data_IF_243372019638
#
_entry.id   IF_243372019638
#
_cell.length_a   1.000
_cell.length_b   1.000
_cell.length_c   1.000
_cell.angle_alpha   90.00
_cell.angle_beta   90.00
_cell.angle_gamma   90.00
#
_symmetry.space_group_name_H-M   'P 1'
#
loop_
_entity.id
_entity.type
_entity.pdbx_description
1 polymer ?
#
# COMPACT_ATOMS: atom_id res chain seq x y z
N UNK A 1 3.82 -41.62 34.00
CA UNK A 1 3.66 -40.80 32.48
C UNK A 1 2.71 -39.73 32.57
N UNK A 2 2.96 -38.12 33.02
CA UNK A 2 1.75 -37.78 33.35
C UNK A 2 0.49 -37.44 32.10
N UNK A 3 -0.57 -37.44 31.98
CA UNK A 3 -1.35 -37.76 31.60
C UNK A 3 -1.92 -36.09 30.80
N UNK A 4 -1.62 -35.02 31.16
CA UNK A 4 -1.88 -33.81 31.66
C UNK A 4 -1.65 -33.33 29.79
N UNK A 5 -2.80 -32.49 28.91
CA UNK A 5 -1.97 -32.11 27.98
C UNK A 5 -1.66 -31.29 27.51
N UNK A 6 0.07 -31.31 28.16
CA UNK A 6 0.77 -30.18 27.93
C UNK A 6 1.73 -30.65 26.83
N UNK A 7 1.81 -30.08 25.79
CA UNK A 7 2.23 -30.53 24.61
C UNK A 7 4.03 -30.07 24.80
N UNK A 8 5.51 -30.85 24.61
CA UNK A 8 6.49 -30.58 24.31
C UNK A 8 6.96 -29.03 23.85
N UNK A 9 6.19 -28.44 22.98
CA UNK A 9 6.07 -27.44 22.39
C UNK A 9 6.19 -25.93 23.81
N UNK A 10 4.72 -26.20 24.53
CA UNK A 10 4.66 -25.67 25.73
C UNK A 10 5.75 -25.22 26.64
N UNK A 11 6.44 -26.64 27.07
CA UNK A 11 7.78 -26.55 28.04
C UNK A 11 8.56 -26.10 27.58
N UNK A 12 8.82 -26.22 26.23
CA UNK A 12 9.81 -25.58 25.37
C UNK A 12 10.05 -23.79 25.51
N UNK A 13 8.63 -23.41 25.05
CA UNK A 13 8.32 -21.88 25.29
C UNK A 13 8.96 -21.39 27.08
N UNK A 14 7.89 -22.44 27.86
CA UNK A 14 8.13 -21.44 29.51
C UNK A 14 9.49 -21.59 29.82
N UNK A 15 10.01 -22.51 29.29
CA UNK A 15 11.43 -22.85 29.62
C UNK A 15 12.20 -21.60 28.64
N UNK A 16 11.78 -21.32 27.53
CA UNK A 16 13.19 -20.43 26.35
C UNK A 16 14.06 -20.81 25.90
N UNK A 17 13.49 -22.02 25.28
CA UNK A 17 15.01 -22.78 24.65
C UNK A 17 14.43 -22.98 23.31
N UNK A 18 15.08 -22.10 22.96
CA UNK A 18 14.98 -21.92 21.27
C UNK A 18 15.13 -22.76 20.46
N UNK A 19 16.23 -23.38 20.23
CA UNK A 19 16.33 -24.68 19.93
C UNK A 19 15.57 -25.64 19.75
N UNK A 20 15.06 -25.92 20.86
CA UNK A 20 13.84 -26.79 20.99
C UNK A 20 12.90 -26.42 20.26
N UNK A 21 12.09 -25.35 20.45
CA UNK A 21 10.84 -24.83 20.11
C UNK A 21 11.26 -24.79 18.21
N UNK A 22 12.60 -23.87 17.71
CA UNK A 22 12.82 -24.57 16.47
C UNK A 22 12.35 -25.80 15.45
N UNK A 23 13.37 -26.78 16.67
CA UNK A 23 13.41 -28.10 16.50
C UNK A 23 11.83 -28.60 16.04
N UNK A 24 10.86 -28.31 16.94
CA UNK A 24 9.84 -29.11 17.28
C UNK A 24 8.43 -28.47 16.18
N UNK A 25 8.64 -26.76 15.79
CA UNK A 25 8.15 -26.06 14.73
C UNK A 25 8.79 -26.71 13.20
N UNK A 26 9.54 -27.07 12.89
CA UNK A 26 10.59 -27.85 12.17
C UNK A 26 9.81 -29.24 11.56
N UNK A 27 9.42 -30.10 12.85
CA UNK A 27 8.78 -30.86 12.36
C UNK A 27 6.89 -30.64 12.50
N UNK A 28 6.59 -29.66 11.92
CA UNK A 28 5.24 -29.61 12.34
C UNK A 28 4.52 -29.48 12.99
N UNK A 29 5.24 -29.09 14.63
CA UNK A 29 4.53 -29.80 16.13
C UNK A 29 3.30 -28.61 16.20
N UNK A 30 1.87 -28.49 16.13
CA UNK A 30 1.11 -28.03 16.35
C UNK A 30 0.43 -26.70 17.45
N UNK A 31 1.04 -25.58 17.26
CA UNK A 31 0.97 -24.83 18.06
C UNK A 31 -0.33 -24.80 18.76
N UNK A 32 -1.50 -24.97 17.72
CA UNK A 32 -3.29 -24.59 18.58
C UNK A 32 -3.60 -25.76 19.12
N UNK A 33 -3.08 -26.77 19.68
CA UNK A 33 -3.67 -28.00 20.90
C UNK A 33 -3.61 -27.26 22.02
N UNK A 34 -4.88 -27.20 22.34
CA UNK A 34 -5.22 -26.60 23.47
C UNK A 34 -4.01 -27.27 24.96
N UNK A 35 -4.00 -26.17 25.70
CA UNK A 35 -3.46 -26.55 27.33
C UNK A 35 -4.37 -27.47 27.90
N UNK A 36 -4.40 -28.53 28.16
CA UNK A 36 -5.81 -29.50 28.87
C UNK A 36 -6.03 -28.72 30.24
N UNK A 37 -7.09 -29.16 30.99
CA UNK A 37 -8.57 -28.98 31.55
C UNK A 37 -7.31 -28.33 33.01
N UNK A 38 -6.64 -27.16 33.16
CA UNK A 38 -6.22 -26.50 34.26
C UNK A 38 -6.76 -24.82 34.01
N UNK A 39 -7.64 -24.46 33.62
CA UNK A 39 -8.28 -22.93 34.07
C UNK A 39 -7.99 -23.22 35.57
N UNK A 40 -7.21 -22.34 36.02
CA UNK A 40 -7.78 -20.61 36.30
C UNK A 40 -6.28 -19.64 36.28
N UNK A 41 -5.19 -19.54 36.34
CA UNK A 41 -3.87 -19.08 36.45
C UNK A 41 -2.76 -18.61 35.81
N UNK A 42 -3.39 -18.46 34.45
CA UNK A 42 -2.50 -17.46 33.25
C UNK A 42 -3.15 -17.29 32.04
N UNK A 43 -3.88 -16.12 32.44
CA UNK A 43 -4.99 -15.62 31.30
C UNK A 43 -4.09 -14.45 30.51
N UNK A 44 -2.84 -14.20 31.00
CA UNK A 44 -1.89 -12.77 30.46
C UNK A 44 -0.56 -13.29 29.65
N UNK A 45 -0.38 -14.96 29.90
CA UNK A 45 0.96 -14.96 29.55
C UNK A 45 0.43 -15.96 28.04
N UNK A 46 -0.40 -16.72 28.11
CA UNK A 46 -0.60 -17.08 26.56
C UNK A 46 -0.80 -15.86 25.16
N UNK A 47 -1.45 -15.28 25.70
CA UNK A 47 -1.42 -14.36 24.42
C UNK A 47 0.27 -13.29 23.79
N UNK A 48 0.61 -13.20 24.73
CA UNK A 48 1.86 -13.20 24.40
C UNK A 48 3.01 -14.05 23.84
N UNK A 49 2.75 -15.33 24.40
CA UNK A 49 2.96 -16.52 23.77
C UNK A 49 2.60 -16.93 22.13
N UNK A 50 1.26 -16.53 22.04
CA UNK A 50 1.12 -17.07 20.50
C UNK A 50 1.18 -15.98 20.22
N UNK A 51 1.26 -14.94 20.51
CA UNK A 51 2.28 -13.54 19.41
C UNK A 51 3.61 -13.49 18.93
N UNK A 52 4.05 -14.16 20.19
CA UNK A 52 5.33 -14.82 20.25
C UNK A 52 5.51 -16.29 18.79
N UNK A 53 4.53 -17.09 19.29
CA UNK A 53 4.77 -18.21 18.08
C UNK A 53 4.20 -17.87 16.96
N UNK A 54 2.99 -16.44 16.89
CA UNK A 54 3.07 -16.07 15.30
C UNK A 54 4.39 -15.61 14.76
N UNK A 55 4.62 -14.88 15.32
CA UNK A 55 5.77 -13.69 15.27
C UNK A 55 7.05 -14.67 14.35
N UNK A 56 6.95 -16.07 15.42
CA UNK A 56 8.48 -17.04 14.88
C UNK A 56 7.83 -17.47 13.69
N UNK A 57 6.26 -18.11 13.70
CA UNK A 57 6.08 -18.76 12.29
C UNK A 57 6.20 -17.95 10.91
N UNK A 58 5.88 -16.29 11.07
CA UNK A 58 6.90 -15.48 10.08
C UNK A 58 8.45 -14.90 9.56
N UNK A 59 8.84 -15.40 10.80
CA UNK A 59 10.25 -15.35 10.58
C UNK A 59 11.37 -16.37 9.79
N UNK A 60 10.90 -17.44 9.86
CA UNK A 60 10.98 -18.68 9.72
C UNK A 60 11.09 -19.42 8.51
N UNK A 61 10.04 -19.49 7.97
CA UNK A 61 9.57 -19.82 6.51
C UNK A 61 10.07 -18.88 5.92
N UNK A 62 11.23 -18.87 5.73
CA UNK A 62 12.22 -18.02 4.08
C UNK A 62 11.72 -16.90 3.89
N UNK A 63 12.17 -15.60 4.77
CA UNK A 63 11.85 -14.51 4.06
C UNK A 63 12.68 -14.25 2.96
N UNK A 64 11.85 -14.54 1.96
CA UNK A 64 12.24 -14.29 -0.09
C UNK A 64 12.13 -13.10 -0.24
N UNK A 65 11.68 -11.98 0.17
CA UNK A 65 11.60 -10.64 0.05
C UNK A 65 12.15 -9.88 0.96
N UNK A 66 13.24 -9.16 0.45
CA UNK A 66 13.84 -7.82 1.52
C UNK A 66 12.67 -6.58 1.45
N UNK A 67 11.71 -6.40 0.89
CA UNK A 67 10.76 -5.60 0.91
C UNK A 67 10.24 -5.45 2.25
N UNK A 68 9.46 -4.27 2.78
CA UNK A 68 8.70 -3.77 3.52
C UNK A 68 7.32 -4.62 3.29
N UNK A 69 6.50 -5.68 4.13
CA UNK A 69 5.42 -5.53 3.85
C UNK A 69 4.40 -4.30 3.72
N UNK A 70 3.57 -4.13 3.40
CA UNK A 70 1.98 -3.19 3.29
C UNK A 70 2.18 -2.65 4.36
N UNK A 71 2.24 -1.75 5.26
CA UNK A 71 1.93 -1.04 6.35
C UNK A 71 0.45 -1.16 6.66
N UNK A 72 -0.34 -1.86 6.96
CA UNK A 72 -1.83 -1.87 7.80
C UNK A 72 -1.99 -0.32 8.09
N UNK A 73 -2.69 0.35 7.26
CA UNK A 73 -2.76 1.70 8.31
C UNK A 73 -2.35 3.25 7.02
N UNK A 74 -1.65 2.64 6.20
CA UNK A 74 -1.62 3.90 5.48
C UNK A 74 -3.59 3.87 5.21
N UNK A 75 -4.02 5.03 4.60
CA UNK A 75 -5.08 5.27 4.19
C UNK A 75 -4.76 5.19 2.63
N UNK A 76 -5.42 4.00 2.08
CA UNK A 76 -5.90 4.12 0.58
C UNK A 76 -6.19 5.38 0.48
N UNK A 77 -5.32 6.33 -0.06
CA UNK A 77 -6.09 7.50 -0.75
C UNK A 77 -7.15 6.92 -1.74
N UNK A 78 -8.16 7.13 -1.80
CA UNK A 78 -9.50 6.61 -1.80
C UNK A 78 -9.67 7.18 -3.20
N UNK A 79 -8.75 7.20 -4.15
CA UNK A 79 -8.90 8.06 -5.49
C UNK A 79 -9.54 7.05 -6.25
N UNK A 80 -11.27 7.44 -6.41
CA UNK A 80 -12.18 6.74 -7.26
C UNK A 80 -12.05 6.79 -8.57
N UNK A 81 -11.79 6.12 -9.69
CA UNK A 81 -12.03 6.23 -10.99
C UNK A 81 -12.78 7.28 -11.81
N UNK A 82 -13.86 7.61 -10.75
CA UNK A 82 -15.10 8.72 -11.47
C UNK A 82 -14.00 10.55 -11.09
N UNK A 83 -13.34 10.45 -9.80
CA UNK A 83 -12.49 11.43 -9.72
C UNK A 83 -11.19 11.31 -10.68
N UNK A 84 -10.61 10.50 -11.06
CA UNK A 84 -9.55 10.40 -11.68
C UNK A 84 -10.57 10.65 -13.35
N UNK A 85 -11.15 10.42 -13.89
CA UNK A 85 -11.76 10.90 -15.04
C UNK A 85 -11.99 12.19 -15.40
N UNK A 86 -12.71 12.75 -14.20
CA UNK A 86 -13.20 14.23 -14.19
C UNK A 86 -11.97 15.28 -14.44
N UNK A 87 -11.04 14.66 -13.54
CA UNK A 87 -9.68 15.68 -13.67
C UNK A 87 -9.30 15.64 -14.82
N UNK A 88 -9.24 14.31 -15.27
CA UNK A 88 -8.49 14.27 -17.04
C UNK A 88 -9.44 14.87 -17.77
N UNK A 89 -10.70 14.87 -18.07
CA UNK A 89 -11.65 15.85 -18.67
C UNK A 89 -11.28 17.18 -18.54
N UNK A 90 -11.35 17.63 -17.66
CA UNK A 90 -11.06 19.42 -17.17
C UNK A 90 -9.46 19.45 -17.68
N UNK A 91 -8.53 18.44 -17.97
CA UNK A 91 -7.53 18.95 -18.29
C UNK A 91 -7.34 19.00 -19.92
N UNK A 92 -7.88 18.14 -20.56
CA UNK A 92 -8.48 18.20 -21.97
C UNK A 92 -9.00 19.49 -22.04
N UNK A 93 -10.08 19.71 -21.55
CA UNK A 93 -11.13 20.69 -22.02
C UNK A 93 -9.73 21.93 -21.99
N UNK A 94 -9.23 22.11 -20.71
CA UNK A 94 -8.31 23.22 -20.76
C UNK A 94 -6.89 22.93 -20.26
N UNK A 95 -5.98 22.49 -20.88
CA UNK A 95 -4.69 22.22 -20.92
C UNK A 95 -3.71 23.19 -20.11
N UNK A 96 -4.22 24.37 -20.13
CA UNK A 96 -3.67 25.36 -19.39
C UNK A 96 -4.22 25.86 -17.87
N UNK A 97 -4.82 24.29 -17.59
CA UNK A 97 -6.08 24.56 -16.10
C UNK A 97 -5.21 24.71 -14.90
N UNK A 98 -5.23 25.57 -13.91
CA UNK A 98 -4.33 26.05 -12.97
C UNK A 98 -4.86 24.52 -11.83
N UNK A 99 -3.88 23.90 -11.71
CA UNK A 99 -4.46 22.69 -10.45
C UNK A 99 -5.36 23.55 -9.30
N UNK A 100 -5.38 24.58 -8.97
CA UNK A 100 -6.32 25.14 -8.01
C UNK A 100 -7.64 25.49 -8.72
N UNK A 101 -7.76 25.81 -9.89
CA UNK A 101 -9.20 25.92 -10.33
C UNK A 101 -9.89 24.23 -10.25
N UNK A 102 -9.12 23.39 -10.65
CA UNK A 102 -9.56 21.94 -10.74
C UNK A 102 -10.05 21.45 -9.41
N UNK A 103 -9.14 21.53 -8.35
CA UNK A 103 -9.56 21.22 -6.97
C UNK A 103 -11.12 22.23 -6.42
N UNK A 104 -11.21 23.20 -7.17
CA UNK A 104 -12.32 24.03 -6.11
C UNK A 104 -13.54 23.40 -7.28
N UNK A 105 -13.47 23.29 -8.65
CA UNK A 105 -14.70 23.07 -9.47
C UNK A 105 -15.14 21.12 -8.86
N UNK A 106 -13.69 20.57 -8.74
CA UNK A 106 -14.07 19.33 -8.46
C UNK A 106 -14.39 19.35 -6.77
N UNK A 107 -13.94 19.89 -6.02
CA UNK A 107 -14.29 20.37 -4.70
C UNK A 107 -13.37 18.87 -4.10
N UNK A 108 -12.42 18.73 -4.24
CA UNK A 108 -11.38 17.86 -4.46
C UNK A 108 -10.18 18.56 -3.07
N UNK A 109 -9.88 17.71 -2.33
CA UNK A 109 -8.38 18.68 -1.61
C UNK A 109 -7.23 18.93 -2.50
N UNK A 110 -6.41 19.81 -2.00
CA UNK A 110 -5.29 20.38 -2.15
C UNK A 110 -4.51 19.59 -2.99
N UNK A 111 -3.94 18.28 -2.32
CA UNK A 111 -3.31 17.16 -2.68
C UNK A 111 -3.62 16.28 -3.03
N UNK A 112 -4.94 16.00 -3.50
CA UNK A 112 -5.44 15.23 -4.38
C UNK A 112 -5.40 14.75 -6.16
N UNK A 113 -5.33 16.36 -6.49
CA UNK A 113 -5.41 16.18 -7.71
C UNK A 113 -3.49 16.42 -8.26
N UNK A 114 -2.73 17.07 -7.59
CA UNK A 114 -1.68 16.79 -7.91
C UNK A 114 -0.75 15.41 -8.19
N UNK A 115 -1.69 13.86 -7.29
CA UNK A 115 -1.57 12.94 -6.76
C UNK A 115 -2.29 12.18 -8.08
N UNK A 116 -3.01 12.69 -8.15
CA UNK A 116 -3.76 11.92 -9.77
C UNK A 116 -3.44 12.51 -11.07
N UNK A 117 -2.97 13.65 -11.35
CA UNK A 117 -1.97 14.31 -12.84
C UNK A 117 -0.50 13.36 -12.76
N UNK A 118 0.18 13.07 -11.60
CA UNK A 118 1.50 12.53 -11.75
C UNK A 118 1.52 11.25 -11.65
N UNK A 119 0.55 10.45 -10.58
CA UNK A 119 0.26 8.94 -10.44
C UNK A 119 -0.51 8.32 -11.24
N UNK A 120 -1.77 8.84 -11.32
CA UNK A 120 -2.91 8.19 -11.72
C UNK A 120 -2.40 8.26 -13.92
N UNK A 121 -2.51 9.72 -13.68
CA UNK A 121 -2.80 9.52 -15.82
C UNK A 121 -1.12 10.23 -16.14
N UNK A 122 0.15 10.57 -15.19
CA UNK A 122 1.33 9.79 -15.38
C UNK A 122 1.76 11.48 -16.17
N UNK A 123 0.65 12.75 -16.05
CA UNK A 123 1.26 13.66 -17.16
C UNK A 123 2.28 15.15 -16.36
N UNK A 124 2.76 15.63 -17.18
CA UNK A 124 3.93 15.91 -17.03
C UNK A 124 3.22 17.71 -17.59
N UNK A 125 4.06 18.85 -16.27
CA UNK A 125 4.05 19.86 -16.80
C UNK A 125 5.18 20.60 -17.79
N UNK A 126 4.61 21.17 -19.02
CA UNK A 126 5.21 21.38 -20.35
C UNK A 126 5.40 22.87 -20.01
N UNK A 127 6.15 23.45 -20.42
CA UNK A 127 6.34 25.19 -21.18
C UNK A 127 6.00 25.20 -22.32
N UNK A 128 4.84 26.39 -22.50
CA UNK A 128 4.33 26.32 -24.01
C UNK A 128 5.77 27.17 -24.83
N UNK A 129 5.93 27.01 -26.01
CA UNK A 129 7.18 27.41 -26.81
C UNK A 129 6.56 29.19 -27.17
N UNK A 130 7.45 30.31 -27.07
CA UNK A 130 7.31 31.39 -27.70
C UNK A 130 6.94 31.68 -29.27
N UNK A 131 5.89 32.00 -29.35
CA UNK A 131 5.69 32.38 -30.91
C UNK A 131 5.93 33.72 -30.97
N UNK A 132 6.29 34.57 -32.35
CA UNK A 132 6.59 35.70 -32.67
C UNK A 132 5.36 36.58 -33.12
N UNK A 133 4.47 35.93 -33.69
CA UNK A 133 3.22 36.75 -34.48
C UNK A 133 2.05 36.07 -34.15
N UNK A 134 1.10 36.78 -33.20
CA UNK A 134 -0.54 35.85 -33.32
C UNK A 134 -0.84 36.37 -35.15
N UNK A 135 -0.87 34.45 -35.52
CA UNK A 135 -1.68 34.64 -36.92
C UNK A 135 -2.92 34.37 -36.79
N UNK A 136 -3.79 35.43 -37.99
CA UNK A 136 -4.65 35.55 -38.11
C UNK A 136 -4.95 34.52 -38.93
N UNK A 137 -5.98 33.84 -39.83
CA UNK A 137 -6.69 32.75 -40.09
C UNK A 137 -6.25 33.60 -41.42
N UNK A 138 -6.11 34.57 -42.18
CA UNK A 138 -5.53 35.75 -43.45
C UNK A 138 -3.77 34.98 -43.71
N UNK A 139 -3.26 35.14 -42.51
CA UNK A 139 -1.80 35.01 -42.48
C UNK A 139 -1.53 33.28 -42.64
N UNK A 140 -2.64 32.36 -42.26
CA UNK A 140 -2.48 31.22 -42.16
C UNK A 140 -2.87 30.82 -43.91
N UNK A 141 -3.92 31.55 -44.41
CA UNK A 141 -4.14 31.06 -45.92
C UNK A 141 -2.82 31.41 -46.92
N UNK A 142 -2.41 32.24 -46.54
CA UNK A 142 -1.02 33.26 -47.52
C UNK A 142 0.28 32.35 -46.97
N UNK A 143 0.15 31.25 -46.23
CA UNK A 143 1.15 30.50 -45.60
C UNK A 143 0.84 28.78 -46.77
N UNK A 144 0.00 28.86 -46.84
CA UNK A 144 -0.63 27.22 -47.34
C UNK A 144 -0.43 27.70 -48.84
N UNK A 145 -0.89 29.06 -49.50
CA UNK A 145 -0.80 29.41 -50.95
C UNK A 145 1.10 28.65 -51.18
N UNK A 146 1.59 29.88 -50.46
CA UNK A 146 3.07 29.96 -50.71
C UNK A 146 3.60 28.97 -50.64
N UNK A 147 3.26 27.49 -50.26
CA UNK A 147 4.12 25.92 -49.81
C UNK A 147 3.69 25.14 -51.21
N UNK A 148 2.73 25.49 -52.20
CA UNK A 148 2.59 24.32 -52.76
C UNK A 148 2.86 25.67 -54.38
#
# INVERSE_FOLDING_TARGET
MQQDGITALHIAVNNVKEDAIRLLLSRKADPFIPYGNLLDDISSGTKRQLAFMCKLQNVDLRRTSISDLPRLGQANTAIGYESIAAVNEMIIDNQKAMTRAIYIALSLSNGTVPLIVHKHLQYHKVSAQWIPKHFTPAHKLELIVNRE
#
